data_IF_915177549042
#
_entry.id   IF_915177549042
#
_cell.length_a   1.000
_cell.length_b   1.000
_cell.length_c   1.000
_cell.angle_alpha   90.00
_cell.angle_beta   90.00
_cell.angle_gamma   90.00
#
_symmetry.space_group_name_H-M   'P 1'
#
loop_
_entity.id
_entity.type
_entity.pdbx_description
1 polymer ?
#
# COMPACT_ATOMS: atom_id res chain seq x y z
N UNK A 1 -28.63 -1.17 -6.60
CA UNK A 1 -29.90 0.01 -6.55
C UNK A 1 -30.46 0.10 -5.51
N UNK A 2 -29.61 0.48 -4.27
CA UNK A 2 -30.59 0.87 -3.21
C UNK A 2 -30.35 2.44 -2.43
N UNK A 3 -31.60 3.35 -2.39
CA UNK A 3 -31.91 4.19 -2.18
C UNK A 3 -31.71 5.07 -0.72
N UNK A 4 -31.42 6.04 -0.11
CA UNK A 4 -31.35 6.65 1.19
C UNK A 4 -31.33 6.38 2.40
N UNK A 5 -30.66 7.28 3.22
CA UNK A 5 -30.53 8.50 3.65
C UNK A 5 -29.67 9.52 4.24
N UNK A 6 -30.00 10.33 3.69
CA UNK A 6 -28.86 11.92 4.31
C UNK A 6 -29.76 12.15 5.33
N UNK A 7 -28.49 11.68 6.50
CA UNK A 7 -29.23 13.17 7.59
C UNK A 7 -27.76 14.22 8.20
N UNK A 8 -28.37 15.17 7.86
CA UNK A 8 -27.72 16.75 8.05
C UNK A 8 -27.61 16.80 9.40
N UNK A 9 -26.61 17.23 10.49
CA UNK A 9 -26.84 17.63 12.18
C UNK A 9 -25.73 18.55 11.97
N UNK A 10 -26.35 19.91 12.19
CA UNK A 10 -25.81 21.55 12.51
C UNK A 10 -25.40 21.40 13.85
N UNK A 11 -24.50 22.00 14.65
CA UNK A 11 -25.16 23.53 15.19
C UNK A 11 -24.43 24.07 15.52
N UNK A 12 -24.69 25.39 14.69
CA UNK A 12 -25.08 26.53 16.07
C UNK A 12 -24.27 27.01 16.78
N UNK A 13 -23.97 28.46 16.81
CA UNK A 13 -22.91 28.77 17.87
C UNK A 13 -23.66 29.22 19.11
N UNK A 14 -23.24 29.55 20.23
CA UNK A 14 -23.48 30.02 21.59
C UNK A 14 -22.50 30.79 21.56
N UNK A 15 -22.31 31.86 21.79
CA UNK A 15 -22.13 32.81 22.20
C UNK A 15 -22.08 33.15 24.30
N UNK A 16 -20.67 33.06 24.99
CA UNK A 16 -21.51 33.72 26.37
C UNK A 16 -20.34 34.30 27.00
N UNK A 17 -19.80 35.80 27.07
CA UNK A 17 -19.15 36.02 27.91
C UNK A 17 -19.89 36.40 28.81
N UNK A 18 -19.39 36.14 30.29
CA UNK A 18 -20.11 36.73 31.27
C UNK A 18 -19.20 37.07 32.31
N UNK A 19 -18.94 38.52 32.93
CA UNK A 19 -18.11 38.98 33.80
C UNK A 19 -18.62 38.36 35.30
N UNK A 20 -17.65 38.50 36.61
CA UNK A 20 -18.19 38.47 37.90
C UNK A 20 -16.82 38.24 38.19
N UNK A 21 -16.24 39.35 38.64
CA UNK A 21 -16.35 40.19 39.94
C UNK A 21 -15.61 39.19 41.39
N UNK A 22 -14.38 40.14 41.94
CA UNK A 22 -13.44 39.53 42.83
C UNK A 22 -14.43 39.40 44.21
N UNK A 23 -14.32 38.55 44.86
CA UNK A 23 -14.65 38.70 46.23
C UNK A 23 -14.21 37.44 46.77
N UNK A 24 -13.69 36.41 47.86
CA UNK A 24 -13.76 35.55 48.46
C UNK A 24 -13.10 35.66 49.72
N UNK A 25 -13.12 36.12 50.86
CA UNK A 25 -13.16 35.95 51.86
C UNK A 25 -13.94 34.78 52.59
N UNK A 26 -13.76 33.18 53.48
CA UNK A 26 -14.04 32.79 54.33
C UNK A 26 -15.38 32.66 54.20
N UNK A 27 -16.02 31.16 54.34
CA UNK A 27 -16.52 30.64 55.20
C UNK A 27 -18.02 30.34 54.57
N UNK A 28 -18.93 29.14 54.40
CA UNK A 28 -19.90 28.53 54.88
C UNK A 28 -20.47 28.04 53.69
N UNK A 29 -20.14 26.40 53.84
CA UNK A 29 -20.93 25.20 54.17
C UNK A 29 -22.05 24.66 53.60
N UNK A 30 -22.68 24.10 52.95
CA UNK A 30 -23.17 23.09 52.87
C UNK A 30 -23.81 22.87 51.68
N UNK A 31 -23.64 21.49 51.35
CA UNK A 31 -24.62 20.89 50.74
C UNK A 31 -26.16 20.99 49.97
N UNK A 32 -25.86 21.11 48.46
CA UNK A 32 -26.85 20.56 47.47
C UNK A 32 -27.17 20.90 46.38
N UNK A 33 -26.22 20.16 45.17
CA UNK A 33 -26.84 19.46 44.11
C UNK A 33 -25.93 18.39 43.51
N UNK A 34 -25.96 17.19 43.45
CA UNK A 34 -26.15 16.42 42.82
C UNK A 34 -26.55 16.72 41.57
N UNK A 35 -26.33 16.09 40.52
CA UNK A 35 -26.60 16.30 38.91
C UNK A 35 -25.83 17.78 38.06
N UNK A 36 -25.15 17.20 37.19
CA UNK A 36 -24.30 17.29 35.93
C UNK A 36 -22.98 17.05 35.43
N UNK A 37 -22.54 15.74 35.61
CA UNK A 37 -21.32 15.37 34.97
C UNK A 37 -21.74 13.83 34.68
N UNK A 38 -22.77 13.53 33.70
CA UNK A 38 -22.59 12.56 33.11
C UNK A 38 -23.72 13.19 31.77
N UNK A 39 -22.67 13.36 30.48
CA UNK A 39 -22.55 13.60 29.15
C UNK A 39 -21.38 14.61 29.43
N UNK A 40 -20.01 13.69 28.86
CA UNK A 40 -19.87 13.70 27.30
C UNK A 40 -18.33 11.99 27.32
N UNK A 41 -19.07 11.12 27.67
CA UNK A 41 -18.53 9.51 27.18
C UNK A 41 -19.31 9.02 26.72
N UNK A 42 -19.92 9.03 25.13
CA UNK A 42 -21.19 8.28 24.44
C UNK A 42 -20.14 9.24 23.26
N UNK A 43 -18.70 8.76 23.25
CA UNK A 43 -17.77 8.77 21.76
C UNK A 43 -18.14 7.17 21.44
N UNK A 44 -19.49 6.88 20.60
CA UNK A 44 -19.93 5.30 20.04
C UNK A 44 -18.61 5.09 19.56
N UNK A 45 -17.72 4.22 20.32
CA UNK A 45 -16.95 3.32 19.68
C UNK A 45 -17.84 2.28 19.11
N UNK A 46 -18.01 2.69 17.82
CA UNK A 46 -18.34 1.76 16.77
C UNK A 46 -17.13 0.32 16.74
N UNK A 47 -17.44 -0.54 17.67
CA UNK A 47 -16.68 -1.34 17.15
C UNK A 47 -17.53 -1.96 15.92
N UNK A 48 -16.27 -1.89 14.62
CA UNK A 48 -16.43 -2.99 14.25
C UNK A 48 -16.13 -4.33 14.45
N UNK A 49 -17.38 -4.97 14.85
CA UNK A 49 -17.13 -6.18 15.00
C UNK A 49 -15.65 -6.80 14.03
N UNK A 50 -14.38 -7.39 14.26
CA UNK A 50 -13.56 -7.53 13.60
C UNK A 50 -14.91 -8.98 12.45
N UNK A 51 -14.38 -8.91 11.32
CA UNK A 51 -15.11 -9.87 10.14
C UNK A 51 -14.46 -10.91 10.93
N UNK A 52 -15.07 -12.09 11.10
CA UNK A 52 -15.01 -13.89 11.27
C UNK A 52 -13.79 -13.70 9.91
N UNK A 53 -12.24 -14.23 10.32
CA UNK A 53 -11.00 -14.76 10.15
C UNK A 53 -11.54 -15.38 8.91
N UNK A 54 -11.27 -15.12 7.25
CA UNK A 54 -11.88 -16.41 6.71
C UNK A 54 -11.08 -17.26 6.59
N UNK A 55 -11.59 -18.35 6.60
CA UNK A 55 -11.27 -19.84 6.18
C UNK A 55 -10.22 -19.74 5.29
N UNK A 56 -9.18 -20.19 5.53
CA UNK A 56 -8.12 -20.30 4.52
C UNK A 56 -8.08 -21.26 3.64
N UNK A 57 -9.37 -21.86 3.59
CA UNK A 57 -9.84 -22.77 2.12
C UNK A 57 -11.01 -21.67 1.09
N UNK A 58 -11.40 -20.47 1.88
CA UNK A 58 -11.67 -19.47 0.46
C UNK A 58 -11.10 -18.91 -0.14
N UNK A 59 -9.69 -18.72 0.33
CA UNK A 59 -8.61 -17.61 -0.04
C UNK A 59 -7.97 -19.09 -1.09
N UNK A 60 -7.85 -20.89 -1.11
CA UNK A 60 -7.38 -21.00 -1.82
C UNK A 60 -8.01 -21.60 -2.77
N UNK A 61 -9.85 -21.36 -2.54
CA UNK A 61 -10.48 -21.95 -3.51
C UNK A 61 -10.53 -20.59 -4.66
N UNK A 62 -10.53 -19.21 -4.15
CA UNK A 62 -10.56 -18.18 -4.96
C UNK A 62 -8.65 -18.13 -5.98
N UNK A 63 -7.93 -18.50 -5.50
CA UNK A 63 -7.03 -18.60 -6.02
C UNK A 63 -6.96 -19.85 -6.89
N UNK A 64 -7.17 -20.56 -6.64
CA UNK A 64 -7.48 -21.89 -7.41
C UNK A 64 -8.29 -21.55 -8.86
N UNK A 65 -8.85 -20.96 -8.78
CA UNK A 65 -10.04 -20.16 -9.62
C UNK A 65 -9.24 -18.95 -10.47
N UNK A 66 -7.93 -18.63 -10.65
CA UNK A 66 -7.09 -17.17 -11.10
C UNK A 66 -6.73 -18.49 -12.22
N UNK A 67 -7.04 -17.69 -13.36
CA UNK A 67 -6.32 -18.23 -14.79
C UNK A 67 -5.55 -17.21 -15.38
N UNK A 68 -4.75 -17.52 -16.27
CA UNK A 68 -4.28 -16.43 -17.53
C UNK A 68 -5.45 -15.70 -17.76
N UNK A 69 -6.85 -15.88 -17.76
CA UNK A 69 -7.95 -15.34 -18.58
C UNK A 69 -8.10 -13.96 -17.45
N UNK A 70 -7.99 -13.00 -18.61
CA UNK A 70 -8.68 -11.72 -17.12
C UNK A 70 -9.81 -11.37 -16.75
N UNK A 71 -10.70 -12.14 -17.12
CA UNK A 71 -12.10 -12.18 -16.79
C UNK A 71 -12.07 -12.66 -15.37
N UNK A 72 -11.26 -13.12 -14.75
CA UNK A 72 -11.01 -13.81 -13.84
C UNK A 72 -10.03 -13.00 -12.66
N UNK A 73 -9.53 -11.84 -13.08
CA UNK A 73 -8.55 -11.18 -12.46
C UNK A 73 -10.01 -10.42 -11.18
N UNK A 74 -10.97 -9.74 -11.35
CA UNK A 74 -12.31 -9.24 -10.23
C UNK A 74 -12.13 -10.30 -9.42
N UNK A 75 -12.12 -11.45 -9.08
CA UNK A 75 -11.83 -12.30 -7.95
C UNK A 75 -10.75 -12.25 -7.06
N UNK A 76 -9.87 -11.50 -7.45
CA UNK A 76 -8.94 -11.01 -6.93
C UNK A 76 -9.28 -10.39 -6.00
N UNK A 77 -9.50 -9.17 -6.29
CA UNK A 77 -10.12 -8.03 -5.77
C UNK A 77 -11.24 -8.93 -4.16
N UNK A 78 -12.28 -9.86 -4.47
CA UNK A 78 -12.35 -10.49 -3.10
C UNK A 78 -11.38 -11.16 -2.49
N UNK A 79 -10.62 -11.01 -2.64
CA UNK A 79 -9.64 -11.30 -1.52
C UNK A 79 -8.87 -10.31 -1.21
N UNK A 80 -8.62 -9.13 -1.71
CA UNK A 80 -8.24 -7.92 -1.23
C UNK A 80 -9.12 -7.40 -0.27
N UNK A 81 -10.50 -7.74 -1.02
CA UNK A 81 -11.48 -6.81 0.02
C UNK A 81 -11.69 -7.30 1.46
N UNK A 82 -11.16 -8.75 1.85
CA UNK A 82 -10.66 -9.24 3.33
C UNK A 82 -9.38 -8.38 4.09
N UNK A 83 -8.84 -7.69 3.25
CA UNK A 83 -7.86 -6.88 4.27
C UNK A 83 -6.72 -7.73 4.89
N UNK A 84 -6.44 -8.01 6.26
CA UNK A 84 -5.78 -8.20 7.11
C UNK A 84 -5.90 -9.77 6.89
N UNK A 85 -7.63 -10.24 7.14
CA UNK A 85 -7.81 -11.52 7.75
C UNK A 85 -7.47 -12.32 6.09
N UNK A 86 -6.83 -12.39 4.97
CA UNK A 86 -6.40 -12.81 3.93
C UNK A 86 -4.99 -13.20 3.75
N UNK A 87 -4.20 -13.01 4.94
CA UNK A 87 -2.79 -12.41 4.99
C UNK A 87 -2.28 -13.92 5.12
N UNK A 88 -3.12 -15.09 6.10
CA UNK A 88 -2.00 -16.34 6.11
C UNK A 88 -2.36 -16.98 4.71
N UNK A 89 -3.29 -17.13 4.06
CA UNK A 89 -3.72 -17.55 3.01
C UNK A 89 -2.48 -17.37 1.62
N UNK A 90 -3.17 -15.92 1.60
CA UNK A 90 -2.02 -15.22 0.52
C UNK A 90 -0.36 -15.48 1.15
N UNK A 91 0.34 -15.59 2.03
CA UNK A 91 1.53 -16.01 2.08
C UNK A 91 1.64 -17.35 2.09
N UNK A 92 0.91 -18.42 2.37
CA UNK A 92 1.20 -19.63 1.71
C UNK A 92 0.99 -19.41 0.17
N UNK A 93 -0.10 -18.55 -0.57
CA UNK A 93 0.27 -18.81 -1.80
C UNK A 93 1.29 -18.76 -2.65
N UNK A 94 1.86 -17.46 -1.93
CA UNK A 94 3.33 -17.26 -2.76
C UNK A 94 4.58 -18.07 -2.66
N UNK A 95 4.58 -18.97 -1.75
CA UNK A 95 5.60 -20.43 -2.04
C UNK A 95 4.92 -21.60 -3.03
N UNK A 96 4.04 -21.15 -3.40
CA UNK A 96 2.99 -22.25 -4.26
C UNK A 96 3.62 -22.84 -5.87
N UNK A 97 3.99 -24.04 -6.46
CA UNK A 97 4.52 -24.19 -7.51
C UNK A 97 3.71 -23.19 -8.66
N UNK A 98 2.53 -23.04 -8.62
CA UNK A 98 2.01 -22.46 -9.76
C UNK A 98 1.67 -21.37 -9.56
N UNK A 99 2.53 -21.02 -10.60
CA UNK A 99 2.69 -19.18 -11.01
C UNK A 99 1.69 -17.99 -10.83
N UNK A 100 0.29 -18.85 -11.30
CA UNK A 100 -0.74 -18.00 -10.88
C UNK A 100 -1.22 -17.20 -9.65
N UNK A 101 -1.30 -18.42 -8.84
CA UNK A 101 -1.28 -18.62 -7.69
C UNK A 101 -0.36 -17.46 -6.79
N UNK A 102 1.15 -17.52 -7.13
CA UNK A 102 2.07 -16.48 -6.35
C UNK A 102 1.96 -15.45 -6.87
N UNK A 103 1.71 -15.10 -8.44
CA UNK A 103 1.50 -13.88 -8.97
C UNK A 103 -0.24 -13.12 -8.51
N UNK A 104 -1.25 -13.84 -8.24
CA UNK A 104 -2.37 -13.33 -7.67
C UNK A 104 -1.76 -12.94 -6.05
N UNK A 105 -1.45 -13.39 -4.91
CA UNK A 105 -0.70 -13.63 -4.30
C UNK A 105 0.22 -11.95 -4.06
N UNK A 106 1.10 -12.34 -4.63
CA UNK A 106 2.10 -10.66 -4.83
C UNK A 106 0.90 -9.38 -5.17
N UNK A 107 0.18 -9.68 -6.16
CA UNK A 107 -0.84 -8.79 -6.33
C UNK A 107 -1.37 -8.27 -5.03
N UNK A 108 -2.47 -8.93 -4.51
CA UNK A 108 -3.16 -9.04 -3.53
C UNK A 108 -2.62 -8.15 -2.36
N UNK A 109 -1.58 -8.56 -1.87
CA UNK A 109 -0.22 -8.10 -0.80
C UNK A 109 0.12 -6.68 -1.23
N UNK A 110 0.30 -6.45 -2.50
CA UNK A 110 0.76 -5.28 -2.68
C UNK A 110 -0.78 -4.21 -2.97
N UNK A 111 -1.97 -5.04 -2.66
CA UNK A 111 -3.12 -3.70 -2.59
C UNK A 111 -3.19 -3.65 -1.04
N UNK A 112 -3.55 -4.99 -0.27
CA UNK A 112 -3.71 -4.65 1.29
C UNK A 112 -2.85 -3.95 1.91
N UNK A 113 -1.24 -3.73 1.71
CA UNK A 113 -0.06 -3.35 2.20
C UNK A 113 -0.24 -1.76 2.72
N UNK A 114 -0.65 -1.29 1.65
CA UNK A 114 -1.02 0.38 1.73
C UNK A 114 -2.45 0.70 2.87
N UNK A 115 -3.59 -0.32 2.83
CA UNK A 115 -4.43 -0.05 3.67
C UNK A 115 -4.31 -0.70 4.99
N UNK A 116 -3.15 -1.47 5.12
CA UNK A 116 -2.71 -2.00 7.05
C UNK A 116 -1.76 -1.31 7.83
N UNK A 117 -2.04 -1.27 9.11
CA UNK A 117 -1.39 -0.43 9.59
C UNK A 117 0.92 -0.90 9.17
N UNK A 118 0.84 0.24 9.80
CA UNK A 118 2.39 0.00 10.30
C UNK A 118 3.16 -1.57 10.54
N UNK A 119 2.50 -2.21 11.65
CA UNK A 119 3.30 -2.96 12.19
C UNK A 119 2.76 -4.10 11.44
N UNK A 120 1.56 -4.68 10.20
CA UNK A 120 1.39 -5.11 9.38
C UNK A 120 1.87 -5.01 7.87
N UNK A 121 1.96 -3.39 8.12
CA UNK A 121 2.54 -3.09 6.71
C UNK A 121 4.24 -3.68 6.45
N UNK A 122 5.33 -3.52 7.65
CA UNK A 122 6.02 -4.82 7.90
C UNK A 122 6.61 -5.97 7.53
N UNK A 123 5.03 -6.70 7.88
CA UNK A 123 5.27 -7.90 8.10
C UNK A 123 5.14 -8.50 6.39
N UNK A 124 3.68 -7.86 6.11
CA UNK A 124 3.97 -8.01 4.56
C UNK A 124 5.41 -7.61 3.46
N UNK A 125 5.52 -6.71 3.85
CA UNK A 125 6.66 -6.24 3.19
C UNK A 125 7.58 -7.23 2.93
N UNK A 126 8.13 -7.74 4.70
CA UNK A 126 9.16 -8.59 4.75
C UNK A 126 8.82 -10.12 3.86
N UNK A 127 7.43 -10.37 3.87
CA UNK A 127 7.24 -11.40 2.86
C UNK A 127 7.58 -11.42 1.72
N UNK A 128 6.72 -10.62 0.76
CA UNK A 128 7.52 -9.77 -0.60
C UNK A 128 8.43 -9.82 -0.89
N UNK A 129 9.36 -9.32 -0.13
CA UNK A 129 10.42 -9.46 -0.63
C UNK A 129 11.55 -10.64 -0.54
N UNK A 130 11.27 -11.70 0.19
CA UNK A 130 11.41 -12.93 -0.37
C UNK A 130 11.17 -13.15 -1.85
N UNK A 131 10.42 -12.78 -2.76
CA UNK A 131 9.93 -12.75 -4.14
C UNK A 131 11.05 -11.91 -4.94
N UNK A 132 11.53 -11.22 -4.03
CA UNK A 132 12.15 -10.33 -5.63
C UNK A 132 12.99 -11.61 -6.28
N UNK A 133 13.46 -12.65 -6.42
CA UNK A 133 14.17 -13.15 -6.93
C UNK A 133 13.41 -14.48 -7.53
N UNK A 134 11.87 -14.56 -7.52
CA UNK A 134 10.73 -15.17 -8.02
C UNK A 134 11.39 -15.34 -9.29
N UNK A 135 10.93 -16.57 -10.16
CA UNK A 135 11.26 -16.76 -11.82
C UNK A 135 9.90 -16.22 -12.60
N UNK A 136 9.03 -16.08 -11.72
CA UNK A 136 7.81 -14.90 -12.69
C UNK A 136 8.31 -13.71 -12.66
N UNK A 137 8.89 -12.82 -13.54
CA UNK A 137 8.47 -11.16 -13.21
C UNK A 137 7.79 -10.72 -12.68
N UNK A 138 7.00 -11.51 -12.92
CA UNK A 138 5.06 -10.43 -12.83
C UNK A 138 4.85 -10.44 -11.47
N UNK A 139 5.57 -11.72 -10.41
CA UNK A 139 5.81 -11.65 -8.67
C UNK A 139 6.84 -10.76 -8.65
N UNK A 140 8.04 -10.90 -9.10
CA UNK A 140 9.37 -10.11 -8.70
C UNK A 140 8.87 -8.80 -8.85
N UNK A 141 8.66 -8.62 -10.14
CA UNK A 141 8.62 -6.82 -9.97
C UNK A 141 7.73 -6.53 -9.33
N UNK A 142 6.26 -6.85 -9.05
CA UNK A 142 5.19 -7.00 -8.24
C UNK A 142 6.03 -6.35 -6.58
N UNK A 143 6.99 -7.30 -6.16
CA UNK A 143 7.25 -7.17 -4.88
C UNK A 143 8.19 -6.00 -4.78
N UNK A 144 9.23 -6.01 -5.81
CA UNK A 144 9.73 -4.84 -5.84
C UNK A 144 9.32 -3.28 -5.41
N UNK A 145 8.16 -3.75 -6.67
CA UNK A 145 7.98 -2.20 -6.44
C UNK A 145 7.04 -1.59 -5.33
N UNK A 146 6.26 -2.81 -4.51
CA UNK A 146 5.85 -2.60 -3.46
C UNK A 146 7.22 -1.68 -2.52
N UNK A 147 8.07 -2.83 -2.58
CA UNK A 147 9.62 -2.35 -1.61
C UNK A 147 9.51 -1.20 -1.78
N UNK A 148 9.86 -0.51 -3.14
CA UNK A 148 10.79 1.03 -3.14
C UNK A 148 9.18 1.68 -2.57
N UNK A 149 8.25 1.76 -3.23
CA UNK A 149 7.09 2.41 -2.58
C UNK A 149 6.76 2.64 -0.77
N UNK A 150 7.22 1.66 -0.10
CA UNK A 150 7.45 1.52 1.21
C UNK A 150 8.66 2.06 1.58
N UNK A 151 9.58 2.60 0.66
CA UNK A 151 10.88 2.94 1.12
C UNK A 151 12.18 2.31 1.30
N UNK A 152 11.83 0.99 0.74
CA UNK A 152 12.91 0.24 0.47
C UNK A 152 13.77 -0.04 -0.30
N UNK A 153 14.60 0.43 -0.47
CA UNK A 153 15.65 0.82 -1.80
C UNK A 153 16.31 -0.64 -2.65
N UNK A 154 16.09 -1.40 -1.48
CA UNK A 154 16.65 -2.46 -2.26
C UNK A 154 15.87 -3.28 -3.50
N UNK A 155 14.78 -2.74 -3.67
CA UNK A 155 13.87 -2.86 -4.71
C UNK A 155 14.58 -2.71 -5.83
N UNK A 156 15.53 -1.18 -6.44
CA UNK A 156 15.16 -1.01 -7.24
C UNK A 156 16.49 -1.66 -8.05
N UNK A 157 17.53 -2.29 -7.91
CA UNK A 157 18.47 -3.13 -8.74
C UNK A 157 17.46 -4.19 -9.43
N UNK A 158 16.26 -5.01 -8.44
CA UNK A 158 15.28 -6.04 -9.19
C UNK A 158 14.57 -5.18 -10.41
N UNK A 159 13.97 -4.23 -10.27
CA UNK A 159 13.32 -3.10 -11.46
C UNK A 159 14.15 -2.95 -12.27
N UNK A 160 15.35 -2.46 -12.46
CA UNK A 160 16.04 -2.08 -13.36
C UNK A 160 16.30 -3.37 -14.44
N UNK A 161 16.73 -4.69 -13.68
CA UNK A 161 16.74 -5.47 -14.46
C UNK A 161 15.33 -6.08 -15.23
N UNK A 162 14.74 -5.72 -14.67
CA UNK A 162 13.05 -6.00 -15.01
C UNK A 162 13.04 -5.13 -16.59
N UNK A 163 13.37 -3.79 -16.51
CA UNK A 163 13.37 -2.98 -17.84
C UNK A 163 13.79 -3.75 -19.19
N UNK A 164 14.91 -5.21 -18.75
CA UNK A 164 15.26 -5.84 -20.07
C UNK A 164 14.05 -6.95 -20.51
N UNK A 165 12.77 -6.93 -20.05
CA UNK A 165 11.61 -8.32 -20.19
C UNK A 165 10.90 -7.51 -21.07
N UNK A 166 9.92 -7.89 -21.68
CA UNK A 166 9.13 -7.74 -22.58
C UNK A 166 7.74 -8.39 -22.17
N UNK A 167 7.60 -8.93 -21.54
CA UNK A 167 6.60 -9.59 -20.68
C UNK A 167 5.76 -9.16 -19.98
N UNK A 168 4.30 -9.56 -20.15
CA UNK A 168 2.87 -9.00 -19.86
C UNK A 168 3.01 -9.38 -18.18
N UNK A 169 2.61 -8.06 -18.07
CA UNK A 169 2.75 -8.06 -16.12
C UNK A 169 0.89 -8.78 -15.88
N UNK A 170 1.09 -9.92 -15.18
CA UNK A 170 -0.22 -10.29 -14.77
C UNK A 170 -1.09 -9.57 -14.50
N UNK A 171 -2.11 -10.35 -14.04
CA UNK A 171 -3.64 -9.62 -13.38
C UNK A 171 -3.37 -8.13 -13.21
N UNK A 172 -3.14 -7.23 -13.91
CA UNK A 172 -3.47 -5.80 -14.49
C UNK A 172 -4.63 -5.60 -15.59
N UNK A 173 -5.16 -4.67 -15.47
CA UNK A 173 -5.92 -3.63 -16.51
C UNK A 173 -5.95 -2.47 -16.56
N UNK A 174 -5.71 -1.72 -17.63
CA UNK A 174 -5.37 -2.42 -19.37
C UNK A 174 -4.05 -2.94 -18.53
N UNK A 175 -3.58 -4.35 -19.62
CA UNK A 175 -2.38 -4.73 -20.05
C UNK A 175 -1.25 -3.78 -19.96
N UNK A 176 -0.33 -4.55 -19.09
CA UNK A 176 1.04 -3.31 -19.59
C UNK A 176 2.21 -4.34 -19.38
N UNK A 177 3.07 -4.13 -19.97
CA UNK A 177 4.19 -5.03 -19.73
C UNK A 177 5.30 -4.82 -18.57
N UNK A 178 6.23 -5.79 -18.14
CA UNK A 178 6.82 -5.88 -16.87
C UNK A 178 8.03 -4.40 -16.84
N UNK A 179 8.60 -4.41 -18.14
CA UNK A 179 9.17 -2.88 -18.33
C UNK A 179 8.49 -1.67 -18.53
N UNK A 180 7.68 -1.98 -18.79
CA UNK A 180 6.84 -0.28 -18.75
C UNK A 180 6.74 0.00 -17.28
N UNK A 181 5.83 -0.70 -16.31
CA UNK A 181 5.27 -1.41 -15.16
C UNK A 181 6.48 -0.58 -14.26
N UNK A 182 8.19 -0.89 -15.00
CA UNK A 182 9.33 -1.32 -14.19
C UNK A 182 9.70 0.27 -14.03
N UNK A 183 9.69 0.83 -14.99
CA UNK A 183 10.40 2.02 -15.99
C UNK A 183 9.26 3.25 -14.78
N UNK A 184 8.14 3.15 -14.71
CA UNK A 184 7.39 3.97 -14.16
C UNK A 184 7.21 4.27 -12.86
N UNK A 185 7.33 2.68 -12.27
CA UNK A 185 7.73 2.58 -10.69
C UNK A 185 9.39 3.35 -10.48
N UNK A 186 10.10 3.33 -11.45
CA UNK A 186 11.68 3.96 -10.98
C UNK A 186 11.23 5.35 -11.13
N UNK A 187 10.80 5.88 -12.13
CA UNK A 187 11.10 7.30 -11.94
C UNK A 187 9.71 8.03 -11.46
N UNK A 188 8.63 7.09 -10.79
CA UNK A 188 7.60 7.95 -9.84
C UNK A 188 8.47 7.98 -7.95
N UNK A 189 9.43 6.79 -7.99
CA UNK A 189 10.05 7.34 -6.73
C UNK A 189 11.65 7.28 -6.47
N UNK A 190 12.43 7.55 -8.13
CA UNK A 190 13.77 8.48 -7.85
C UNK A 190 13.85 9.18 -8.48
N UNK A 191 12.82 10.23 -9.40
CA UNK A 191 12.91 11.51 -10.38
C UNK A 191 13.71 11.31 -11.65
N UNK A 192 14.27 9.65 -11.65
CA UNK A 192 15.21 9.79 -12.74
C UNK A 192 14.24 9.22 -13.53
N UNK A 193 15.28 9.43 -15.30
CA UNK A 193 14.43 8.84 -16.29
C UNK A 193 14.85 8.06 -17.44
N UNK A 194 16.13 8.68 -17.67
CA UNK A 194 17.47 8.17 -18.89
C UNK A 194 16.84 8.06 -20.26
N UNK A 195 16.02 8.56 -20.35
CA UNK A 195 14.79 8.10 -21.79
C UNK A 195 14.95 7.10 -22.00
N UNK A 196 14.32 6.09 -21.29
CA UNK A 196 14.27 4.78 -21.39
C UNK A 196 12.66 4.91 -21.84
N UNK A 197 12.48 4.37 -23.18
CA UNK A 197 11.16 3.94 -23.76
C UNK A 197 11.12 2.15 -23.97
N UNK A 198 9.99 1.58 -23.16
CA UNK A 198 9.17 0.22 -23.33
C UNK A 198 9.28 0.03 -24.58
N UNK A 199 8.81 0.70 -25.72
CA UNK A 199 8.74 0.48 -26.92
C UNK A 199 9.42 0.91 -27.65
N UNK A 200 10.36 1.28 -27.41
CA UNK A 200 11.49 1.77 -27.78
C UNK A 200 13.11 0.12 -28.65
N UNK A 201 13.79 0.52 -29.60
CA UNK A 201 14.20 -0.53 -30.01
C UNK A 201 15.14 -1.16 -28.74
N UNK A 202 15.48 -2.24 -28.90
CA UNK A 202 16.35 -3.01 -28.36
C UNK A 202 17.79 -2.52 -27.70
N UNK A 203 18.31 -1.57 -28.78
CA UNK A 203 19.99 -1.15 -28.57
C UNK A 203 19.38 0.38 -28.02
N UNK A 204 18.66 0.87 -28.18
CA UNK A 204 17.94 2.15 -27.03
C UNK A 204 17.78 1.97 -25.80
N UNK A 205 16.81 1.00 -25.40
CA UNK A 205 16.79 0.40 -24.17
C UNK A 205 17.39 -0.29 -23.98
N UNK A 206 18.73 -1.02 -23.98
CA UNK A 206 19.99 -0.92 -23.42
C UNK A 206 20.98 -0.49 -23.46
N UNK A 207 20.99 1.07 -23.84
CA UNK A 207 21.88 2.13 -23.59
C UNK A 207 20.89 3.16 -22.45
N UNK A 208 19.62 3.17 -22.28
CA UNK A 208 19.06 3.49 -21.07
C UNK A 208 18.85 2.55 -19.95
N UNK A 209 18.86 1.27 -19.90
CA UNK A 209 19.23 0.25 -18.97
C UNK A 209 20.73 0.86 -18.45
N UNK A 210 21.94 0.92 -19.17
CA UNK A 210 23.16 1.14 -18.73
C UNK A 210 23.25 2.51 -17.79
N UNK A 211 22.69 3.80 -18.44
CA UNK A 211 22.62 4.80 -17.21
C UNK A 211 22.18 4.35 -16.28
N UNK A 212 20.60 3.78 -16.05
CA UNK A 212 19.59 3.22 -14.70
C UNK A 212 20.70 2.29 -14.00
N UNK A 213 21.90 1.31 -14.86
CA UNK A 213 22.92 0.74 -13.96
C UNK A 213 23.99 1.75 -13.18
N UNK A 214 24.63 2.45 -14.42
CA UNK A 214 25.48 3.54 -13.54
C UNK A 214 24.80 4.06 -12.26
N UNK A 215 23.91 5.12 -12.69
CA UNK A 215 23.42 5.96 -11.66
C UNK A 215 23.20 5.17 -10.48
N UNK A 216 22.17 3.71 -9.88
CA UNK A 216 22.19 2.94 -8.84
C UNK A 216 23.19 2.61 -8.50
N UNK A 217 24.53 2.34 -9.63
CA UNK A 217 25.89 2.35 -8.71
C UNK A 217 26.87 3.43 -8.18
N UNK A 218 26.21 4.30 -8.70
CA UNK A 218 27.12 5.82 -7.82
C UNK A 218 26.10 6.09 -6.97
N UNK A 219 24.78 5.85 -6.49
CA UNK A 219 23.55 6.89 -5.72
C UNK A 219 23.04 5.86 -4.97
N UNK A 220 23.22 4.59 -4.31
CA UNK A 220 22.76 3.65 -3.95
C UNK A 220 22.98 3.72 -2.42
N UNK A 221 23.89 4.44 -1.70
CA UNK A 221 24.53 4.84 -0.77
C UNK A 221 24.03 6.33 -0.14
N UNK A 222 23.55 6.80 -0.85
CA UNK A 222 23.50 8.45 -0.36
C UNK A 222 21.56 8.33 -0.76
N UNK A 223 21.03 7.04 -1.01
CA UNK A 223 20.00 7.46 -1.79
C UNK A 223 19.16 7.43 -0.16
N UNK A 224 18.05 8.71 0.01
CA UNK A 224 17.63 8.60 1.49
C UNK A 224 15.97 8.80 0.99
N UNK A 225 14.86 8.05 1.58
CA UNK A 225 13.32 8.18 1.23
C UNK A 225 13.00 10.14 1.94
N UNK A 226 11.90 10.56 0.93
CA UNK A 226 11.66 11.42 1.54
C UNK A 226 10.62 11.54 2.15
N UNK A 227 9.90 11.46 3.38
CA UNK A 227 8.37 11.26 4.19
C UNK A 227 7.65 11.88 3.44
N UNK A 228 8.10 13.20 3.33
CA UNK A 228 6.74 14.50 2.68
C UNK A 228 6.75 14.69 1.29
N UNK A 229 7.60 13.47 0.24
CA UNK A 229 7.27 13.63 -1.14
C UNK A 229 6.74 11.93 -1.36
N UNK A 230 7.31 11.17 -0.58
CA UNK A 230 7.03 9.87 -1.35
C UNK A 230 8.06 9.25 -1.82
N UNK A 231 9.58 9.89 -2.47
CA UNK A 231 9.94 9.56 -3.46
C UNK A 231 11.39 9.44 -2.50
N UNK A 232 12.25 9.45 -3.53
CA UNK A 232 13.80 9.00 -3.00
C UNK A 232 14.53 10.70 -3.30
N UNK A 233 15.52 11.07 -2.84
CA UNK A 233 16.04 12.28 -2.79
C UNK A 233 17.82 11.90 -1.89
N UNK A 234 18.27 12.93 -1.91
CA UNK A 234 19.42 13.32 -1.01
C UNK A 234 20.55 13.07 -2.04
N UNK A 235 20.58 12.71 -2.86
CA UNK A 235 22.17 13.19 -3.95
C UNK A 235 22.04 14.76 -4.02
N UNK A 236 23.39 15.19 -4.04
CA UNK A 236 23.69 16.14 -4.50
C UNK A 236 23.63 16.60 -6.13
N UNK A 237 23.25 17.47 -6.54
CA UNK A 237 23.19 17.75 -7.64
C UNK A 237 24.95 18.00 -8.49
N UNK A 238 25.69 17.51 -8.78
CA UNK A 238 26.74 17.38 -8.82
C UNK A 238 26.83 17.75 -10.36
#
# INVERSE_FOLDING_TARGET
FRIFSAIHCIPQYLFIHLFFFNMGGVGRLSALLLIFIVSISGCICWSSEPSPPVPVSKVDELAASITPDPSTYPKVEDIVDQGDDALPGLYALLDDEDMYKRTAAAYALSRIVFESGEGQQGRIHSRLRKSFNDPEPSVSATAAGVSIALGDKSGIPYLIRHLATEETLLLIDPPETVNAYSIRVLKSFTGQDFGYDPNGSRASRAEAIGKWVKWWADNKDSLEWDLNKGEYGGYTER
#
